data_IF_096963182073
#
_entry.id   IF_096963182073
#
_cell.length_a   1.000
_cell.length_b   1.000
_cell.length_c   1.000
_cell.angle_alpha   90.00
_cell.angle_beta   90.00
_cell.angle_gamma   90.00
#
_symmetry.space_group_name_H-M   'P 1'
#
loop_
_entity.id
_entity.type
_entity.pdbx_description
1 polymer ?
#
# COMPACT_ATOMS: atom_id res chain seq x y z
N UNK A 1 -15.53 10.21 42.08
CA UNK A 1 -15.51 9.36 40.51
C UNK A 1 -15.85 8.17 40.46
N UNK A 2 -16.72 7.99 39.65
CA UNK A 2 -16.85 6.69 40.08
C UNK A 2 -16.25 5.25 38.95
N UNK A 3 -16.31 4.16 38.99
CA UNK A 3 -15.31 3.19 38.40
C UNK A 3 -15.85 2.59 36.97
N UNK A 4 -17.32 2.91 36.56
CA UNK A 4 -17.26 3.45 35.45
C UNK A 4 -16.67 3.96 34.53
N UNK A 5 -16.41 5.64 34.91
CA UNK A 5 -15.90 6.52 34.43
C UNK A 5 -14.68 6.09 33.95
N UNK A 6 -13.88 5.61 35.03
CA UNK A 6 -12.32 5.29 34.70
C UNK A 6 -11.81 4.44 33.58
N UNK A 7 -12.85 3.40 33.47
CA UNK A 7 -13.02 1.87 32.70
C UNK A 7 -13.20 2.97 31.35
N UNK A 8 -13.91 3.74 30.80
CA UNK A 8 -14.15 4.43 29.82
C UNK A 8 -13.29 5.41 29.15
N UNK A 9 -12.19 6.03 30.09
CA UNK A 9 -11.13 6.78 30.33
C UNK A 9 -10.02 5.56 29.44
N UNK A 10 -10.14 4.16 29.93
CA UNK A 10 -9.25 3.43 29.44
C UNK A 10 -8.86 2.85 27.84
N UNK A 11 -10.41 2.95 27.59
CA UNK A 11 -10.84 2.49 26.40
C UNK A 11 -10.57 3.56 25.03
N UNK A 12 -10.33 4.64 25.98
CA UNK A 12 -10.80 5.70 25.01
C UNK A 12 -9.42 6.79 25.15
N UNK A 13 -8.38 6.07 25.71
CA UNK A 13 -6.98 6.67 25.71
C UNK A 13 -6.25 6.16 25.04
N UNK A 14 -6.86 4.43 24.67
CA UNK A 14 -6.11 3.55 23.15
C UNK A 14 -6.35 3.77 22.08
N UNK A 15 -7.14 4.65 21.42
CA UNK A 15 -7.97 5.03 20.03
C UNK A 15 -7.40 6.22 19.61
N UNK A 16 -6.43 7.25 20.58
CA UNK A 16 -5.62 8.51 20.06
C UNK A 16 -4.25 8.69 19.51
N UNK A 17 -4.10 8.48 18.08
CA UNK A 17 -3.37 9.37 17.63
C UNK A 17 -1.98 9.01 17.63
N UNK A 18 -1.51 7.81 17.28
CA UNK A 18 -0.18 7.74 16.04
C UNK A 18 -0.44 7.84 14.65
N UNK A 19 -0.44 9.49 14.48
CA UNK A 19 -0.07 9.77 13.19
C UNK A 19 1.19 9.46 12.77
N UNK A 20 1.73 8.16 12.15
CA UNK A 20 2.48 7.90 11.62
C UNK A 20 2.10 7.76 9.84
N UNK A 21 2.05 9.20 9.51
CA UNK A 21 1.61 9.09 7.89
C UNK A 21 2.78 8.61 7.37
N UNK A 22 2.67 7.15 6.96
CA UNK A 22 3.89 6.71 6.46
C UNK A 22 3.78 7.04 5.24
N UNK A 23 2.63 7.07 4.23
CA UNK A 23 2.44 7.81 2.96
C UNK A 23 1.41 8.04 2.55
N UNK A 24 1.11 8.96 2.02
CA UNK A 24 -0.26 9.22 1.14
C UNK A 24 -0.37 7.59 0.06
N UNK A 25 -2.17 7.49 0.01
CA UNK A 25 -2.03 6.52 -1.36
C UNK A 25 -1.62 6.89 -2.83
N UNK A 26 -1.34 8.18 -3.15
CA UNK A 26 -0.45 8.30 -4.03
C UNK A 26 0.93 8.53 -4.21
N UNK A 27 1.22 8.50 -2.94
CA UNK A 27 3.02 7.97 -2.79
C UNK A 27 3.62 7.01 -3.16
N UNK A 28 2.66 5.66 -2.57
CA UNK A 28 2.88 4.61 -2.54
C UNK A 28 3.40 4.13 -4.40
N UNK A 29 2.64 4.55 -5.84
CA UNK A 29 2.98 4.03 -6.71
C UNK A 29 4.17 5.33 -7.12
N UNK A 30 5.21 5.00 -7.48
CA UNK A 30 5.99 6.04 -8.08
C UNK A 30 6.08 6.34 -10.15
N UNK A 31 5.99 5.35 -10.23
CA UNK A 31 6.14 5.54 -11.48
C UNK A 31 5.54 3.99 -12.97
N UNK A 32 5.00 3.70 -13.62
CA UNK A 32 5.01 2.39 -14.77
C UNK A 32 6.50 1.95 -15.03
N UNK A 33 6.55 0.44 -14.92
CA UNK A 33 8.15 0.21 -14.99
C UNK A 33 7.60 -0.84 -16.52
N UNK A 34 8.13 0.34 -17.43
CA UNK A 34 8.06 -0.26 -19.21
C UNK A 34 9.41 -0.86 -19.32
N UNK A 35 9.95 -2.00 -19.79
CA UNK A 35 10.81 -2.95 -20.47
C UNK A 35 10.72 -3.40 -21.65
N UNK A 36 11.26 -4.39 -22.11
CA UNK A 36 10.77 -5.02 -22.80
C UNK A 36 10.90 -6.16 -22.64
N UNK A 37 10.88 -6.75 -21.31
CA UNK A 37 10.26 -7.92 -20.14
C UNK A 37 8.85 -7.55 -19.81
N UNK A 38 8.87 -6.78 -19.09
CA UNK A 38 7.60 -6.24 -19.08
C UNK A 38 6.34 -6.11 -19.51
N UNK A 39 6.71 -5.69 -20.99
CA UNK A 39 5.71 -5.31 -22.06
C UNK A 39 5.07 -6.76 -22.51
N UNK A 40 6.11 -7.63 -22.53
CA UNK A 40 6.20 -9.31 -23.13
C UNK A 40 5.01 -9.73 -22.49
N UNK A 41 5.26 -9.44 -20.90
CA UNK A 41 4.15 -10.29 -19.84
C UNK A 41 2.90 -9.61 -19.69
N UNK A 42 2.62 -8.24 -19.92
CA UNK A 42 1.82 -6.95 -19.76
C UNK A 42 0.98 -8.02 -20.95
N UNK A 43 1.40 -8.27 -21.83
CA UNK A 43 0.49 -8.92 -23.33
C UNK A 43 0.41 -10.43 -22.90
N UNK A 44 1.06 -10.82 -22.50
CA UNK A 44 1.04 -12.78 -22.31
C UNK A 44 -0.24 -13.18 -21.29
N UNK A 45 0.30 -12.11 -19.99
CA UNK A 45 -0.39 -12.61 -19.06
C UNK A 45 -0.83 -11.49 -18.43
N UNK A 46 -1.59 -10.49 -18.54
CA UNK A 46 -1.96 -9.12 -17.96
C UNK A 46 -1.54 -8.83 -16.67
N UNK A 47 -0.14 -8.53 -16.74
CA UNK A 47 0.78 -8.52 -15.63
C UNK A 47 1.26 -6.90 -16.25
N UNK A 48 1.11 -5.91 -15.12
CA UNK A 48 1.36 -4.65 -15.23
C UNK A 48 2.52 -4.73 -13.67
N UNK A 49 3.34 -3.53 -13.99
CA UNK A 49 4.78 -3.32 -13.19
C UNK A 49 4.46 -1.98 -13.03
N UNK A 50 5.14 -1.58 -11.50
CA UNK A 50 5.15 -0.42 -10.99
C UNK A 50 6.65 -0.58 -9.99
N UNK A 51 7.28 0.69 -10.35
CA UNK A 51 8.19 1.11 -8.93
C UNK A 51 7.06 1.25 -7.83
N UNK A 52 7.67 0.87 -6.85
CA UNK A 52 6.90 1.50 -5.68
C UNK A 52 7.50 2.08 -4.52
N UNK A 53 7.41 2.80 -3.49
CA UNK A 53 7.96 2.91 -2.07
C UNK A 53 8.32 1.73 -1.53
N UNK A 54 9.79 1.81 -1.16
CA UNK A 54 10.49 1.17 -0.25
C UNK A 54 10.12 0.24 0.57
N UNK A 55 8.88 1.31 1.35
CA UNK A 55 8.41 0.49 2.60
C UNK A 55 6.57 0.24 2.80
N UNK A 56 6.60 0.41 1.16
CA UNK A 56 5.28 -0.07 1.25
C UNK A 56 4.97 -1.52 1.33
N UNK A 57 3.92 -1.94 2.37
CA UNK A 57 3.64 -2.98 2.20
C UNK A 57 2.43 -3.78 0.42
N UNK A 58 2.32 -5.35 0.48
CA UNK A 58 1.44 -5.60 -0.30
C UNK A 58 0.04 -5.30 -0.11
N UNK A 59 -0.34 -4.95 1.12
CA UNK A 59 -1.73 -4.54 1.08
C UNK A 59 -1.94 -3.00 0.70
N UNK A 60 -0.90 -2.02 1.30
CA UNK A 60 -0.54 -0.65 0.39
C UNK A 60 -0.73 -0.14 -0.72
N UNK A 61 0.04 -1.19 -1.42
CA UNK A 61 -0.18 -1.48 -2.87
C UNK A 61 -1.53 -1.92 -3.70
N UNK A 62 -2.70 -2.71 -3.08
CA UNK A 62 -3.49 -3.28 -3.60
C UNK A 62 -4.81 -2.32 -3.54
N UNK A 63 -4.31 -1.49 -2.22
CA UNK A 63 -5.46 -0.45 -2.26
C UNK A 63 -4.90 1.09 -3.11
N UNK A 64 -3.56 1.00 -3.14
CA UNK A 64 -3.39 2.77 -3.80
C UNK A 64 -3.83 2.00 -5.49
N UNK A 65 -3.19 0.84 -6.06
CA UNK A 65 -3.62 0.56 -7.65
C UNK A 65 -5.38 0.60 -7.78
N UNK A 66 -6.65 0.35 -6.88
CA UNK A 66 -7.56 0.03 -6.59
C UNK A 66 -8.41 1.61 -6.53
N UNK A 67 -7.44 2.72 -5.56
CA UNK A 67 -7.91 4.02 -5.53
C UNK A 67 -7.52 4.91 -7.05
N UNK A 68 -6.23 4.98 -7.53
CA UNK A 68 -5.47 5.25 -8.70
C UNK A 68 -6.48 4.56 -9.77
N UNK A 69 -6.92 3.66 -9.71
CA UNK A 69 -6.85 2.97 -11.28
C UNK A 69 -8.30 2.66 -11.69
N UNK A 70 -9.34 2.67 -10.48
CA UNK A 70 -10.23 1.91 -10.28
C UNK A 70 -10.52 0.56 -11.09
N UNK A 71 -9.43 -0.41 -10.23
CA UNK A 71 -9.47 -2.19 -10.81
C UNK A 71 -8.94 -2.62 -9.82
N UNK A 72 -9.87 -4.00 -9.64
CA UNK A 72 -9.60 -4.61 -8.35
C UNK A 72 -8.55 -5.59 -8.78
N UNK A 73 -6.60 -6.04 -8.19
CA UNK A 73 -5.90 -6.97 -8.67
C UNK A 73 -6.52 -8.06 -7.98
N UNK A 74 -6.21 -9.41 -9.32
CA UNK A 74 -6.48 -10.52 -8.67
C UNK A 74 -5.15 -11.02 -7.18
N UNK A 75 -3.99 -10.80 -7.99
CA UNK A 75 -2.46 -10.87 -7.47
C UNK A 75 -1.60 -9.81 -7.28
N UNK A 76 -1.28 -9.61 -6.17
CA UNK A 76 -0.07 -8.75 -6.08
C UNK A 76 1.31 -9.68 -5.60
N UNK A 77 2.47 -8.91 -6.28
CA UNK A 77 3.60 -9.49 -6.00
C UNK A 77 4.70 -7.99 -5.86
N UNK A 78 5.81 -8.28 -4.95
CA UNK A 78 6.40 -6.64 -4.51
C UNK A 78 7.79 -7.64 -4.38
N UNK A 79 9.13 -7.46 -4.96
CA UNK A 79 10.31 -7.50 -5.14
C UNK A 79 10.89 -6.62 -5.06
N UNK A 80 12.11 -6.67 -4.00
CA UNK A 80 12.78 -6.21 -4.05
C UNK A 80 14.14 -5.67 -5.37
N UNK A 81 14.45 -4.88 -5.80
CA UNK A 81 15.27 -5.46 -6.95
C UNK A 81 16.45 -4.85 -6.24
N UNK A 82 17.55 -4.95 -6.68
CA UNK A 82 19.19 -4.54 -6.08
C UNK A 82 19.59 -4.03 -6.91
N UNK A 83 20.18 -2.75 -6.35
CA UNK A 83 21.02 -1.52 -7.10
C UNK A 83 22.49 -2.34 -7.71
N UNK A 84 22.33 -2.06 -9.06
CA UNK A 84 23.92 -2.25 -9.25
C UNK A 84 24.54 -1.64 -9.90
#
# INVERSE_FOLDING_TARGET
MTYREKLQQRAKKATSTKAIKKFSLYDIIISPLVTEKTHKLQESDNKYFFKVHSDANKNDVREAVQHLYKVTPIKVNVVSVPFK
#
